data_IF_784295539185
#
_entry.id   IF_784295539185
#
_cell.length_a   1.000
_cell.length_b   1.000
_cell.length_c   1.000
_cell.angle_alpha   90.00
_cell.angle_beta   90.00
_cell.angle_gamma   90.00
#
_symmetry.space_group_name_H-M   'P 1'
#
loop_
_entity.id
_entity.type
_entity.pdbx_description
1 polymer ?
#
# COMPACT_ATOMS: atom_id res chain seq x y z
N UNK A 1 9.59 5.59 -3.33
CA UNK A 1 9.46 6.61 -4.37
C UNK A 1 8.91 6.78 -5.69
N UNK A 2 9.40 5.63 -6.33
CA UNK A 2 9.36 5.10 -7.85
C UNK A 2 7.98 4.96 -8.04
N UNK A 3 7.88 3.60 -7.50
CA UNK A 3 5.99 2.95 -7.90
C UNK A 3 4.61 4.06 -7.42
N UNK A 4 5.06 5.19 -6.76
CA UNK A 4 4.13 6.16 -6.35
C UNK A 4 3.29 7.22 -7.56
N UNK A 5 4.65 7.57 -8.37
CA UNK A 5 3.96 8.92 -9.58
C UNK A 5 3.76 7.73 -10.59
N UNK A 6 4.29 6.76 -10.78
CA UNK A 6 3.73 5.99 -11.46
C UNK A 6 2.25 5.81 -11.11
N UNK A 7 2.00 5.03 -10.38
CA UNK A 7 0.37 5.17 -10.01
C UNK A 7 -0.87 6.18 -11.02
N UNK A 8 0.01 7.12 -10.02
CA UNK A 8 -1.13 8.66 -10.30
C UNK A 8 -0.72 9.35 -11.78
N UNK A 9 0.27 8.81 -12.27
CA UNK A 9 0.70 9.10 -13.84
C UNK A 9 0.29 7.97 -14.99
N UNK A 10 0.51 7.11 -14.40
CA UNK A 10 -0.34 5.75 -15.21
C UNK A 10 -1.75 6.02 -15.48
N UNK A 11 -2.45 6.25 -14.33
CA UNK A 11 -4.10 6.52 -14.23
C UNK A 11 -4.12 7.60 -15.46
N UNK A 12 -3.37 8.29 -15.06
CA UNK A 12 -3.81 9.60 -16.44
C UNK A 12 -3.64 8.90 -17.87
N UNK A 13 -2.18 8.36 -18.14
CA UNK A 13 -1.66 7.61 -19.32
C UNK A 13 -2.34 6.61 -19.94
N UNK A 14 -2.76 5.61 -19.44
CA UNK A 14 -3.21 4.42 -19.61
C UNK A 14 -4.48 4.72 -19.20
N UNK A 15 -5.45 4.95 -18.66
CA UNK A 15 -6.86 5.51 -18.48
C UNK A 15 -6.97 5.32 -17.11
N UNK A 16 -8.35 5.45 -16.57
CA UNK A 16 -9.10 4.69 -15.36
C UNK A 16 -9.64 3.56 -15.86
N UNK A 17 -9.47 2.28 -15.02
CA UNK A 17 -10.54 0.80 -14.77
C UNK A 17 -12.09 1.09 -15.46
N UNK A 18 -12.32 0.26 -15.70
CA UNK A 18 -14.37 0.53 -16.20
C UNK A 18 -14.63 1.10 -14.86
N UNK A 19 -15.59 1.56 -15.01
CA UNK A 19 -16.61 2.31 -13.94
C UNK A 19 -16.93 1.09 -12.97
N UNK A 20 -17.52 0.30 -13.64
CA UNK A 20 -18.06 -0.64 -12.68
C UNK A 20 -17.08 -1.70 -11.84
N UNK A 21 -16.24 -1.51 -12.17
CA UNK A 21 -14.84 -2.07 -11.28
C UNK A 21 -14.65 -1.01 -10.41
N UNK A 22 -14.77 0.32 -10.48
CA UNK A 22 -14.25 1.23 -9.45
C UNK A 22 -15.31 1.77 -8.73
N UNK A 23 -16.85 1.41 -8.65
CA UNK A 23 -18.03 1.08 -8.01
C UNK A 23 -17.81 0.07 -6.97
N UNK A 24 -17.47 -1.28 -8.21
CA UNK A 24 -17.16 -2.42 -6.85
C UNK A 24 -16.28 -2.91 -6.68
N UNK A 25 -15.21 -2.33 -5.66
CA UNK A 25 -13.62 -2.41 -5.33
C UNK A 25 -13.62 -3.79 -4.43
N UNK A 26 -13.90 -4.40 -4.62
CA UNK A 26 -13.47 -5.69 -3.70
C UNK A 26 -12.52 -6.66 -3.75
N UNK A 27 -11.77 -6.70 -2.52
CA UNK A 27 -10.34 -7.61 -2.76
C UNK A 27 -10.39 -9.39 -3.42
N UNK A 28 -9.72 -9.51 -4.18
CA UNK A 28 -10.05 -10.50 -5.38
C UNK A 28 -9.38 -11.36 -4.25
N UNK A 29 -8.96 -12.15 -3.32
CA UNK A 29 -8.43 -12.79 -2.21
C UNK A 29 -7.79 -12.32 -0.75
N UNK A 30 -8.66 -12.12 -0.15
CA UNK A 30 -7.76 -11.74 1.64
C UNK A 30 -6.55 -12.36 1.66
N UNK A 31 -7.04 -14.04 1.58
CA UNK A 31 -5.70 -14.95 2.34
C UNK A 31 -4.99 -14.64 1.41
N UNK A 32 -4.37 -14.80 0.26
CA UNK A 32 -3.51 -14.26 -0.39
C UNK A 32 -2.56 -13.33 -0.12
N UNK A 33 -3.38 -12.10 -0.19
CA UNK A 33 -2.51 -10.87 0.54
C UNK A 33 -2.48 -10.67 1.63
N UNK A 34 -2.93 -11.51 2.79
CA UNK A 34 -2.50 -11.60 4.18
C UNK A 34 -1.11 -12.70 3.81
N UNK A 35 -0.37 -13.36 2.82
CA UNK A 35 0.74 -14.14 2.98
C UNK A 35 1.39 -13.04 1.79
N UNK A 36 0.84 -12.15 0.88
CA UNK A 36 1.87 -11.37 0.69
C UNK A 36 2.39 -10.96 1.54
N UNK A 37 1.56 -9.90 2.65
CA UNK A 37 1.90 -9.00 3.50
C UNK A 37 2.88 -9.62 4.36
N UNK A 38 2.85 -10.62 5.32
CA UNK A 38 3.54 -11.81 5.57
C UNK A 38 4.73 -11.66 5.30
N UNK A 39 4.88 -12.10 3.79
CA UNK A 39 6.77 -12.16 3.05
C UNK A 39 7.50 -10.96 3.13
N UNK A 40 6.17 -9.93 2.97
CA UNK A 40 6.69 -8.18 2.54
C UNK A 40 7.30 -7.70 3.77
N UNK A 41 6.83 -8.17 5.59
CA UNK A 41 7.12 -7.68 6.41
C UNK A 41 8.43 -8.82 6.53
N UNK A 42 8.88 -10.03 6.45
CA UNK A 42 9.51 -10.82 6.60
C UNK A 42 10.69 -10.31 6.01
N UNK A 43 10.29 -9.88 4.11
CA UNK A 43 11.17 -9.43 3.37
C UNK A 43 12.43 -8.01 3.71
N UNK A 44 11.18 -6.92 4.31
CA UNK A 44 11.69 -5.76 4.59
C UNK A 44 12.89 -5.79 5.59
N UNK A 45 12.73 -6.81 6.57
CA UNK A 45 13.63 -7.10 7.90
C UNK A 45 15.16 -7.01 6.52
N UNK A 46 15.01 -7.65 5.53
CA UNK A 46 16.35 -7.94 4.58
C UNK A 46 16.32 -6.69 4.28
N UNK A 47 15.59 -6.15 3.55
CA UNK A 47 15.55 -4.83 3.20
C UNK A 47 16.58 -3.96 3.91
N UNK A 48 16.06 -3.35 4.96
CA UNK A 48 16.22 -2.36 5.89
C UNK A 48 17.86 -3.13 6.41
N UNK A 49 17.56 -4.01 7.04
CA UNK A 49 19.09 -4.72 8.27
C UNK A 49 19.92 -4.88 6.76
N UNK A 50 19.60 -5.29 5.65
CA UNK A 50 21.19 -5.48 4.26
C UNK A 50 21.51 -4.15 3.76
N UNK A 51 20.85 -3.15 4.41
CA UNK A 51 21.12 -1.57 3.49
C UNK A 51 22.95 -1.04 3.88
N UNK A 52 23.42 -1.86 5.15
CA UNK A 52 24.39 -1.71 5.50
C UNK A 52 25.48 -2.62 5.03
N UNK A 53 25.01 -3.27 4.32
CA UNK A 53 26.00 -3.95 3.07
C UNK A 53 26.75 -5.18 4.24
N UNK A 54 26.62 -5.15 5.00
CA UNK A 54 27.58 -5.89 6.53
C UNK A 54 26.62 -6.26 7.22
N UNK A 55 27.22 -7.27 8.50
CA UNK A 55 26.39 -7.53 9.59
C UNK A 55 27.64 -6.80 10.68
N UNK A 56 26.56 -5.87 11.15
CA UNK A 56 27.33 -4.72 12.09
C UNK A 56 25.97 -4.46 13.11
N UNK A 57 26.21 -3.60 14.08
CA UNK A 57 25.78 -2.94 15.29
C UNK A 57 24.18 -2.23 14.14
N UNK A 58 24.17 -1.71 13.51
CA UNK A 58 23.74 -0.57 12.29
C UNK A 58 21.91 -1.61 11.52
N UNK A 59 22.86 -2.79 11.12
CA UNK A 59 21.97 -3.62 10.64
C UNK A 59 21.02 -4.09 11.59
N UNK A 60 21.63 -4.24 12.67
CA UNK A 60 20.73 -5.20 14.00
C UNK A 60 19.46 -3.90 14.40
N UNK A 61 20.28 -2.76 14.40
CA UNK A 61 19.14 -1.23 14.99
C UNK A 61 17.95 -1.14 13.87
N UNK A 62 18.47 -1.36 12.22
CA UNK A 62 17.61 -1.36 11.47
C UNK A 62 16.43 -2.34 11.54
N UNK A 63 16.92 -3.66 11.77
CA UNK A 63 15.88 -4.55 11.89
C UNK A 63 14.97 -4.34 13.23
N UNK A 64 15.37 -3.86 14.26
CA UNK A 64 14.74 -3.94 14.93
C UNK A 64 13.62 -2.42 15.04
N UNK A 65 13.94 -1.23 14.80
CA UNK A 65 13.43 0.29 14.00
C UNK A 65 12.24 -0.40 13.17
N UNK A 66 12.65 -1.19 12.35
CA UNK A 66 11.56 -1.76 10.74
C UNK A 66 10.23 -2.39 11.47
N UNK A 67 10.54 -3.43 12.44
CA UNK A 67 9.50 -3.88 13.07
C UNK A 67 8.78 -3.27 14.56
N UNK A 68 9.26 -2.18 14.67
CA UNK A 68 8.78 -1.25 15.91
C UNK A 68 7.69 -0.65 14.68
N UNK A 69 8.23 0.35 13.71
CA UNK A 69 7.62 0.91 13.13
C UNK A 69 6.15 0.26 12.54
N UNK A 70 6.41 -0.98 12.28
CA UNK A 70 4.89 -2.03 10.96
C UNK A 70 4.17 -2.07 12.05
N UNK A 71 4.80 -2.41 13.40
CA UNK A 71 4.07 -2.96 14.47
C UNK A 71 3.09 -1.79 15.07
N UNK A 72 3.84 -0.69 15.22
CA UNK A 72 2.84 0.50 15.70
C UNK A 72 2.42 1.26 14.69
N UNK A 73 2.64 1.23 13.39
CA UNK A 73 2.01 1.78 12.22
C UNK A 73 0.32 0.95 12.25
N UNK A 74 0.41 -0.25 12.08
CA UNK A 74 -0.52 -1.62 11.99
C UNK A 74 -1.29 -1.00 13.21
N UNK A 75 -1.17 -1.23 14.56
CA UNK A 75 -1.65 -0.81 15.60
C UNK A 75 -2.69 0.62 15.37
N UNK A 76 -1.87 1.74 15.35
CA UNK A 76 -2.54 3.07 14.89
C UNK A 76 -3.62 3.13 14.10
N UNK A 77 -3.42 2.30 12.87
CA UNK A 77 -4.06 2.20 11.66
C UNK A 77 -5.36 1.55 11.93
N UNK A 78 -4.95 0.08 12.33
CA UNK A 78 -6.28 -0.55 12.93
C UNK A 78 -7.13 0.16 14.05
N UNK A 79 -6.50 1.02 14.84
CA UNK A 79 -7.22 1.48 15.72
C UNK A 79 -7.66 2.62 15.06
N UNK A 80 -7.42 3.42 14.48
CA UNK A 80 -8.36 4.80 13.43
C UNK A 80 -9.61 3.99 12.91
N UNK A 81 -9.24 2.83 12.05
CA UNK A 81 -10.50 2.03 11.17
C UNK A 81 -11.70 2.00 12.55
N UNK A 82 -11.32 1.69 13.47
CA UNK A 82 -12.20 1.18 14.81
C UNK A 82 -12.91 2.19 15.25
N UNK A 83 -12.02 3.19 15.70
CA UNK A 83 -12.87 4.50 16.18
C UNK A 83 -13.88 4.94 14.32
N UNK A 84 -13.17 4.96 13.58
CA UNK A 84 -13.80 5.84 12.24
C UNK A 84 -14.90 5.01 11.77
N UNK A 85 -14.69 3.75 11.71
CA UNK A 85 -15.98 2.80 11.06
C UNK A 85 -16.94 1.47 12.18
N UNK A 86 -16.14 1.61 13.22
CA UNK A 86 -16.83 1.04 14.24
C UNK A 86 -16.03 -0.25 14.09
N UNK A 87 -15.79 -1.07 13.51
CA UNK A 87 -14.82 -2.73 13.16
C UNK A 87 -13.82 -2.14 12.72
N UNK A 88 -12.67 -3.41 12.99
CA UNK A 88 -11.18 -3.36 13.08
C UNK A 88 -11.46 -3.69 11.42
N UNK A 89 -10.49 -3.59 10.49
CA UNK A 89 -10.29 -3.93 8.83
C UNK A 89 -9.26 -4.67 8.72
N UNK A 90 -9.07 -5.80 8.45
CA UNK A 90 -7.67 -6.67 7.67
C UNK A 90 -6.97 -6.12 6.54
N UNK A 91 -7.33 -4.92 5.49
CA UNK A 91 -7.14 -4.35 4.95
C UNK A 91 -6.23 -3.37 5.00
N UNK A 92 -7.05 -2.92 6.07
CA UNK A 92 -6.37 -1.34 6.80
C UNK A 92 -5.04 -1.74 7.95
N UNK A 93 -5.03 -3.08 8.78
CA UNK A 93 -4.37 -3.67 9.22
C UNK A 93 -3.04 -3.50 8.35
N UNK A 94 -3.05 -4.34 6.66
CA UNK A 94 -2.09 -4.55 5.88
C UNK A 94 -1.48 -3.25 5.73
N UNK A 95 -2.34 -1.89 5.17
CA UNK A 95 -1.99 -1.06 4.62
C UNK A 95 -1.33 -0.09 5.60
N UNK A 96 -1.84 -0.32 7.08
CA UNK A 96 -0.93 0.19 8.26
C UNK A 96 0.39 -0.58 8.49
N UNK A 97 0.37 -1.63 8.24
CA UNK A 97 1.75 -2.65 7.84
C UNK A 97 3.03 -1.86 6.98
N UNK A 98 2.34 -1.52 6.17
CA UNK A 98 3.26 -1.31 5.01
C UNK A 98 3.49 -0.03 4.85
N UNK A 99 2.70 1.37 5.40
CA UNK A 99 3.12 2.21 5.37
C UNK A 99 4.06 2.90 6.86
N UNK A 100 4.03 1.84 7.63
CA UNK A 100 5.02 1.76 9.17
C UNK A 100 6.43 1.28 8.71
N UNK A 101 6.31 0.25 7.71
CA UNK A 101 7.45 0.08 7.18
C UNK A 101 8.29 0.92 5.77
N UNK A 102 7.53 1.80 4.76
CA UNK A 102 7.50 2.34 3.92
C UNK A 102 8.24 3.46 4.81
N UNK A 103 7.68 3.98 5.57
CA UNK A 103 7.99 5.10 6.57
C UNK A 103 9.44 4.84 6.92
N UNK A 104 9.65 4.25 8.13
CA UNK A 104 10.85 4.04 8.25
C UNK A 104 12.04 3.59 7.78
N UNK A 105 12.10 3.16 6.44
CA UNK A 105 12.84 2.57 5.41
C UNK A 105 14.09 3.92 5.39
N UNK A 106 13.69 5.12 5.08
CA UNK A 106 14.87 6.23 5.29
C UNK A 106 15.92 6.34 6.43
N UNK A 107 14.78 6.21 7.55
CA UNK A 107 15.62 6.10 9.09
C UNK A 107 16.26 4.70 9.83
N UNK A 108 16.10 3.91 9.16
CA UNK A 108 15.67 2.36 9.92
C UNK A 108 17.14 2.52 10.52
N UNK A 109 18.04 2.92 9.87
CA UNK A 109 19.88 2.70 10.52
C UNK A 109 20.29 3.62 11.14
N UNK A 110 19.28 4.88 11.07
CA UNK A 110 20.04 6.26 11.62
C UNK A 110 18.88 6.96 12.53
N UNK A 111 18.27 6.29 13.20
CA UNK A 111 17.38 6.89 14.14
C UNK A 111 17.41 5.94 15.63
N UNK A 112 17.19 6.46 16.53
CA UNK A 112 16.88 5.61 17.66
C UNK A 112 15.86 4.78 17.61
N UNK A 113 15.43 3.69 18.65
CA UNK A 113 13.96 2.63 18.40
C UNK A 113 13.25 3.36 18.81
N UNK A 114 13.26 4.08 20.08
CA UNK A 114 12.08 4.87 20.67
C UNK A 114 11.25 5.86 19.16
N UNK A 115 12.60 6.58 18.90
CA UNK A 115 11.80 7.41 17.62
C UNK A 115 10.85 6.17 16.44
N UNK A 116 11.41 4.86 16.57
CA UNK A 116 10.59 4.33 15.56
C UNK A 116 9.00 4.04 15.67
N UNK A 117 8.82 4.46 17.33
CA UNK A 117 7.62 4.26 17.45
C UNK A 117 6.47 5.21 17.25
N UNK A 118 7.50 6.67 17.15
CA UNK A 118 7.29 7.97 16.71
C UNK A 118 6.50 7.64 15.24
N UNK A 119 7.52 7.42 14.20
CA UNK A 119 7.32 6.89 12.78
C UNK A 119 6.11 5.96 12.60
N UNK A 120 5.96 5.11 13.48
CA UNK A 120 4.84 3.86 13.52
C UNK A 120 3.52 5.13 13.55
N UNK A 121 3.54 5.44 14.41
CA UNK A 121 2.46 6.92 14.78
C UNK A 121 2.17 7.44 14.11
N UNK A 122 2.98 8.23 13.13
CA UNK A 122 2.92 9.29 12.18
C UNK A 122 2.74 8.20 11.06
N UNK A 123 3.06 7.29 10.41
CA UNK A 123 2.51 6.69 9.40
C UNK A 123 1.55 5.80 9.22
N UNK A 124 1.00 5.39 10.42
CA UNK A 124 -0.67 4.91 10.41
C UNK A 124 -1.94 5.82 10.90
N UNK A 125 -1.37 7.26 11.05
CA UNK A 125 -2.20 8.44 10.82
C UNK A 125 -2.16 9.01 9.82
N UNK A 126 -1.20 9.77 9.21
CA UNK A 126 -0.91 10.51 8.23
C UNK A 126 -1.77 9.89 6.73
N UNK A 127 -0.97 8.90 6.67
CA UNK A 127 -1.60 8.13 5.20
C UNK A 127 -3.15 7.39 5.66
N UNK A 128 -3.62 7.24 6.82
CA UNK A 128 -4.52 6.89 6.63
C UNK A 128 -5.71 8.16 6.58
N UNK A 129 -5.32 9.19 7.16
CA UNK A 129 -6.12 10.81 7.40
C UNK A 129 -6.07 11.26 5.42
N UNK A 130 -4.93 10.93 5.16
CA UNK A 130 -4.89 11.12 3.73
C UNK A 130 -5.93 10.63 2.80
N UNK A 131 -6.05 9.18 3.06
CA UNK A 131 -6.90 7.87 2.14
C UNK A 131 -7.96 8.28 2.38
N UNK A 132 -8.37 8.13 3.64
CA UNK A 132 -10.04 7.89 3.99
C UNK A 132 -10.82 9.45 3.82
N UNK A 133 -10.06 10.76 4.33
CA UNK A 133 -10.77 11.40 4.41
C UNK A 133 -10.10 12.65 3.37
N UNK A 134 -9.04 13.10 3.29
CA UNK A 134 -8.24 14.16 1.97
C UNK A 134 -8.61 13.88 0.55
N UNK A 135 -8.84 12.42 0.42
CA UNK A 135 -8.84 11.94 -1.10
C UNK A 135 -10.61 12.00 -1.40
N UNK A 136 -11.07 11.48 -0.47
CA UNK A 136 -12.95 11.84 -0.48
C UNK A 136 -12.65 13.43 -1.06
N UNK A 137 -12.29 14.20 -0.45
CA UNK A 137 -12.53 15.85 -0.14
C UNK A 137 -11.93 16.37 -1.60
N UNK A 138 -10.99 16.02 -1.97
CA UNK A 138 -9.88 16.45 -3.10
C UNK A 138 -10.48 15.87 -4.58
N UNK A 139 -11.39 16.54 -5.43
CA UNK A 139 -12.02 16.41 -7.07
C UNK A 139 -10.95 16.16 -7.60
N UNK A 140 -9.45 16.33 -7.65
CA UNK A 140 -8.08 16.00 -8.27
C UNK A 140 -7.58 14.76 -7.85
N UNK A 141 -7.64 14.45 -6.63
CA UNK A 141 -7.74 13.26 -6.24
C UNK A 141 -8.44 11.60 -6.69
N UNK A 142 -9.86 12.08 -6.50
CA UNK A 142 -11.04 11.36 -7.41
C UNK A 142 -10.89 10.71 -8.46
N UNK A 143 -9.86 11.69 -9.44
CA UNK A 143 -9.44 11.44 -11.20
C UNK A 143 -8.68 9.98 -10.96
N UNK A 144 -7.81 10.21 -10.13
CA UNK A 144 -7.04 9.20 -10.21
C UNK A 144 -6.92 7.94 -9.73
N UNK A 145 -7.36 6.98 -10.84
CA UNK A 145 -7.46 5.01 -10.34
C UNK A 145 -6.38 4.66 -9.77
N UNK A 146 -5.60 4.83 -8.41
CA UNK A 146 -4.81 4.13 -7.70
C UNK A 146 -5.62 2.89 -7.23
N UNK A 147 -5.88 2.37 -7.64
CA UNK A 147 -6.08 0.23 -7.46
C UNK A 147 -5.79 0.64 -5.97
N UNK A 148 -4.04 0.19 -5.83
CA UNK A 148 -3.47 -0.47 -4.97
C UNK A 148 -2.94 0.52 -3.55
N UNK A 149 -4.00 1.85 -3.48
CA UNK A 149 -3.38 2.94 -2.33
C UNK A 149 -2.32 2.95 -2.86
N UNK A 150 -0.90 2.86 -3.85
CA UNK A 150 0.41 3.46 -4.02
C UNK A 150 0.77 4.41 -3.18
N UNK A 151 0.34 5.40 -3.65
CA UNK A 151 0.06 6.69 -3.66
C UNK A 151 0.24 7.05 -1.87
N UNK A 152 -0.79 7.06 -1.34
CA UNK A 152 -0.71 6.93 -0.01
C UNK A 152 -0.22 5.77 0.88
N UNK A 153 0.05 4.89 0.42
CA UNK A 153 0.97 4.37 1.18
C UNK A 153 2.39 4.14 1.32
N UNK A 154 2.90 4.54 0.12
CA UNK A 154 4.06 4.79 -0.42
C UNK A 154 4.79 5.93 -0.28
N UNK A 155 4.02 7.33 -1.15
CA UNK A 155 4.33 8.55 -1.58
C UNK A 155 4.49 9.17 -0.34
N UNK A 156 3.41 9.49 0.20
CA UNK A 156 2.56 10.07 2.17
C UNK A 156 3.71 9.33 2.90
N UNK A 157 3.90 8.07 2.81
CA UNK A 157 4.37 7.53 4.14
C UNK A 157 6.03 7.48 3.71
N UNK A 158 6.59 7.65 2.52
CA UNK A 158 7.59 7.53 2.15
C UNK A 158 8.50 8.88 2.37
N UNK A 159 7.71 10.05 1.87
CA UNK A 159 8.10 11.83 1.77
C UNK A 159 7.91 11.82 3.91
N UNK A 160 6.98 11.49 4.23
CA UNK A 160 7.16 11.58 5.86
C UNK A 160 8.31 11.20 6.68
N UNK A 161 8.71 9.53 6.20
CA UNK A 161 10.01 8.82 6.49
C UNK A 161 11.16 10.03 5.89
N UNK A 162 11.37 10.36 5.29
CA UNK A 162 12.32 10.99 4.84
C UNK A 162 12.51 12.29 5.41
N UNK A 163 11.63 12.79 5.59
CA UNK A 163 10.98 14.41 6.58
C UNK A 163 11.65 14.26 7.93
N UNK A 164 10.84 12.97 8.69
CA UNK A 164 10.91 12.44 9.66
C UNK A 164 12.63 12.42 10.25
N UNK A 165 13.41 11.48 8.62
CA UNK A 165 14.89 11.35 9.13
C UNK A 165 15.64 12.75 9.18
N UNK A 166 15.27 13.32 8.57
CA UNK A 166 15.25 15.15 8.46
C UNK A 166 15.68 15.45 9.69
N UNK A 167 14.61 15.43 11.02
CA UNK A 167 14.49 15.74 12.83
C UNK A 167 15.20 14.51 13.29
N UNK A 168 14.85 13.70 12.92
CA UNK A 168 15.44 12.52 13.95
C UNK A 168 16.88 11.94 13.88
N UNK A 169 17.36 11.64 13.04
CA UNK A 169 18.81 11.46 12.47
C UNK A 169 19.39 11.19 13.52
N UNK A 170 20.26 10.21 14.33
CA UNK A 170 20.72 10.38 15.38
C UNK A 170 22.54 10.83 15.18
N UNK A 171 23.29 11.74 15.84
CA UNK A 171 24.76 11.70 15.28
C UNK A 171 25.44 10.74 15.35
N UNK A 172 25.57 9.89 16.41
CA UNK A 172 26.09 8.97 16.31
C UNK A 172 26.24 7.42 15.36
N UNK A 173 24.85 6.94 15.41
CA UNK A 173 24.15 6.15 14.16
C UNK A 173 24.72 6.70 12.57
N UNK A 174 24.53 8.09 12.60
CA UNK A 174 24.78 8.56 11.24
C UNK A 174 26.67 8.18 10.89
N UNK A 175 26.99 8.69 11.85
CA UNK A 175 28.70 8.31 11.88
C UNK A 175 29.02 7.22 11.39
N UNK A 176 28.40 5.86 11.88
CA UNK A 176 28.68 4.31 11.83
C UNK A 176 28.54 4.25 10.52
N UNK A 177 27.23 4.72 9.76
CA UNK A 177 27.14 4.20 8.49
C UNK A 177 27.19 5.29 7.30
N UNK A 178 27.11 6.56 7.64
CA UNK A 178 27.16 7.64 6.54
C UNK A 178 28.61 7.76 6.58
N UNK A 179 29.26 8.47 5.00
CA UNK A 179 30.23 8.83 4.42
C UNK A 179 30.47 10.31 5.02
N UNK A 180 29.36 10.71 5.02
CA UNK A 180 29.40 12.50 5.54
C UNK A 180 29.63 12.34 6.93
N UNK A 181 30.33 13.16 7.40
CA UNK A 181 30.95 13.60 8.87
C UNK A 181 29.54 14.78 9.24
N UNK A 182 29.27 14.64 10.45
CA UNK A 182 29.00 15.72 11.24
C UNK A 182 27.26 15.76 10.66
N UNK A 183 27.19 14.74 10.32
CA UNK A 183 25.43 14.53 9.39
C UNK A 183 24.60 14.10 10.89
N UNK A 184 22.91 15.00 11.16
CA UNK A 184 22.95 14.69 12.25
C UNK A 184 21.19 15.61 12.17
N UNK A 185 20.28 15.07 12.38
CA UNK A 185 18.85 15.49 12.56
C UNK A 185 18.55 17.02 13.00
N UNK A 186 17.88 17.54 13.00
CA UNK A 186 17.40 18.69 13.54
C UNK A 186 17.37 18.83 15.25
N UNK A 187 16.30 17.59 15.68
CA UNK A 187 16.54 17.45 17.06
C UNK A 187 18.06 17.59 17.80
N UNK A 188 19.12 16.67 17.00
CA UNK A 188 20.59 16.96 17.47
C UNK A 188 21.49 17.91 17.07
N UNK A 189 20.48 19.39 16.76
CA UNK A 189 21.47 20.12 16.69
C UNK A 189 22.01 20.27 15.36
N UNK A 190 21.20 19.74 14.25
CA UNK A 190 21.80 20.18 13.10
C UNK A 190 20.96 21.04 12.06
N UNK A 191 20.11 21.73 13.01
CA UNK A 191 19.53 22.85 12.50
C UNK A 191 18.46 22.39 11.71
N UNK A 192 17.89 23.27 10.46
CA UNK A 192 16.61 22.78 9.68
C UNK A 192 17.72 22.34 8.35
N UNK A 193 18.67 22.53 8.28
CA UNK A 193 20.02 22.05 7.03
C UNK A 193 19.39 20.00 6.63
N UNK A 194 19.25 19.69 7.27
CA UNK A 194 19.17 17.93 6.88
C UNK A 194 17.51 18.20 6.60
N UNK A 195 16.93 18.36 7.10
CA UNK A 195 15.33 18.87 7.05
C UNK A 195 15.12 19.02 5.57
N UNK A 196 15.94 20.12 5.28
CA UNK A 196 15.91 20.93 3.52
C UNK A 196 16.40 20.03 2.78
N UNK A 197 17.61 19.43 2.68
CA UNK A 197 17.94 18.55 2.47
C UNK A 197 17.40 17.00 2.00
N UNK A 198 16.67 16.64 2.70
CA UNK A 198 15.46 15.81 2.61
C UNK A 198 13.77 16.04 1.86
N UNK A 199 13.94 17.27 1.72
CA UNK A 199 12.91 18.05 1.26
C UNK A 199 13.48 18.14 -0.37
N UNK A 200 14.21 18.29 -0.39
CA UNK A 200 15.15 18.63 -1.60
C UNK A 200 14.94 17.58 -2.42
N UNK A 201 16.01 16.63 -1.54
CA UNK A 201 15.66 15.24 -2.74
C UNK A 201 14.50 14.28 -3.07
N UNK A 202 13.23 15.08 -1.86
CA UNK A 202 12.06 14.32 -2.17
C UNK A 202 11.16 14.92 -3.61
N UNK A 203 11.54 16.18 -3.51
CA UNK A 203 11.01 16.78 -4.63
C UNK A 203 11.80 17.23 -6.17
N UNK A 204 13.46 16.57 -5.87
CA UNK A 204 13.95 15.95 -6.86
C UNK A 204 13.40 14.86 -7.57
N UNK A 205 13.28 13.82 -7.04
CA UNK A 205 13.11 12.63 -7.01
C UNK A 205 11.43 12.64 -7.15
N UNK A 206 10.90 13.19 -7.31
CA UNK A 206 9.59 13.61 -7.43
C UNK A 206 9.29 14.25 -9.03
N UNK A 207 10.45 14.76 -9.13
CA UNK A 207 9.96 15.60 -10.39
C UNK A 207 10.74 14.57 -11.89
N UNK A 208 11.59 14.19 -11.78
CA UNK A 208 12.19 12.56 -11.70
C UNK A 208 11.32 12.15 -12.39
N UNK A 209 10.30 11.49 -11.15
CA UNK A 209 9.71 10.38 -11.64
C UNK A 209 9.25 10.59 -12.59
N UNK A 210 8.10 11.66 -12.29
CA UNK A 210 7.08 12.28 -13.58
C UNK A 210 7.98 12.57 -14.29
N UNK A 211 8.71 12.82 -15.24
CA UNK A 211 9.72 13.04 -16.19
C UNK A 211 9.88 11.72 -16.80
N UNK A 212 10.96 11.34 -16.11
CA UNK A 212 11.10 9.74 -16.65
C UNK A 212 9.78 8.55 -17.11
N UNK A 213 9.19 8.04 -16.23
CA UNK A 213 7.90 7.44 -16.46
C UNK A 213 6.87 8.53 -17.55
N UNK A 214 6.88 9.59 -17.54
CA UNK A 214 6.24 10.20 -18.88
C UNK A 214 6.62 9.68 -20.00
N UNK A 215 8.25 10.20 -20.65
CA UNK A 215 9.10 9.62 -21.57
C UNK A 215 8.82 8.11 -21.76
N UNK A 216 8.97 7.06 -20.69
CA UNK A 216 8.85 6.23 -21.10
C UNK A 216 7.36 5.53 -21.53
N UNK A 217 6.45 5.91 -20.60
CA UNK A 217 5.22 5.26 -21.33
C UNK A 217 4.63 5.99 -22.77
N UNK A 218 5.22 7.04 -22.92
CA UNK A 218 5.04 7.54 -24.41
C UNK A 218 5.61 7.11 -25.39
N UNK A 219 7.31 6.58 -25.13
CA UNK A 219 7.55 6.13 -25.90
C UNK A 219 7.18 4.58 -26.06
N UNK A 220 6.39 4.15 -25.21
CA UNK A 220 6.09 2.68 -25.45
C UNK A 220 4.60 2.77 -26.15
N UNK A 221 4.05 3.76 -25.76
CA UNK A 221 2.71 4.24 -26.46
C UNK A 221 2.75 4.27 -27.88
N UNK A 222 3.97 4.40 -28.31
CA UNK A 222 4.49 4.65 -29.97
C UNK A 222 3.96 2.78 -30.27
N UNK A 223 4.76 2.06 -29.84
CA UNK A 223 4.98 0.91 -30.39
C UNK A 223 4.10 0.09 -29.97
N UNK A 224 3.39 0.06 -28.70
CA UNK A 224 2.33 -0.55 -28.37
C UNK A 224 1.15 -0.39 -27.63
N UNK A 225 0.00 -0.20 -27.39
CA UNK A 225 -1.32 -0.26 -26.74
C UNK A 225 -0.75 -0.50 -24.86
N UNK A 226 -0.94 0.48 -24.46
CA UNK A 226 -0.45 0.42 -23.12
C UNK A 226 -1.85 0.06 -22.43
N UNK A 227 -2.89 0.01 -22.67
CA UNK A 227 -4.33 -0.32 -22.52
C UNK A 227 -5.05 -1.23 -23.43
N UNK A 228 -5.31 -2.16 -22.38
CA UNK A 228 -6.38 -2.90 -22.90
C UNK A 228 -7.48 -2.73 -24.10
N UNK A 229 -8.33 -3.24 -24.59
CA UNK A 229 -9.96 -2.87 -25.08
C UNK A 229 -10.58 -2.84 -24.28
N UNK A 230 -12.23 -2.12 -23.64
CA UNK A 230 -12.89 -2.02 -22.90
C UNK A 230 -13.40 -3.75 -23.05
N UNK A 231 -13.56 -4.32 -24.52
CA UNK A 231 -14.13 -5.66 -24.29
C UNK A 231 -13.53 -6.79 -23.86
N UNK A 232 -11.92 -6.57 -23.76
CA UNK A 232 -10.79 -7.86 -23.23
C UNK A 232 -11.33 -7.53 -21.74
N UNK A 233 -11.35 -6.05 -21.49
CA UNK A 233 -11.08 -5.69 -19.84
C UNK A 233 -12.19 -6.25 -19.23
N UNK A 234 -13.80 -6.61 -19.88
CA UNK A 234 -14.59 -7.32 -19.18
C UNK A 234 -14.63 -8.54 -19.22
N UNK A 235 -13.73 -9.24 -20.08
CA UNK A 235 -13.66 -10.44 -19.95
C UNK A 235 -12.78 -11.14 -19.04
N UNK A 236 -11.32 -10.51 -18.85
CA UNK A 236 -10.62 -10.28 -17.58
C UNK A 236 -9.10 -11.05 -17.74
N UNK A 237 -8.85 -12.02 -16.63
CA UNK A 237 -7.74 -12.82 -17.41
C UNK A 237 -7.54 -14.07 -18.33
N UNK A 238 -8.92 -14.72 -18.64
CA UNK A 238 -8.98 -15.54 -19.75
C UNK A 238 -8.95 -14.87 -21.04
N UNK A 239 -9.56 -13.55 -20.77
CA UNK A 239 -8.84 -12.81 -22.46
C UNK A 239 -7.29 -12.90 -23.02
N UNK A 240 -6.38 -12.52 -21.65
CA UNK A 240 -5.09 -12.21 -21.78
C UNK A 240 -4.34 -13.69 -21.45
N UNK A 241 -4.73 -14.34 -20.70
CA UNK A 241 -4.14 -15.84 -20.38
C UNK A 241 -4.74 -16.69 -21.01
N UNK A 242 -5.58 -16.86 -21.62
CA UNK A 242 -6.63 -18.43 -22.00
C UNK A 242 -6.76 -19.05 -20.52
N UNK A 243 -6.83 -18.73 -19.48
CA UNK A 243 -6.90 -19.09 -17.70
C UNK A 243 -7.39 -19.18 -17.00
N UNK A 244 -8.86 -18.93 -16.36
CA UNK A 244 -9.19 -18.15 -15.06
C UNK A 244 -8.38 -19.10 -13.89
N UNK A 245 -8.12 -17.52 -13.12
CA UNK A 245 -7.37 -17.80 -11.98
C UNK A 245 -8.51 -18.65 -10.75
N UNK A 246 -9.37 -18.87 -10.75
CA UNK A 246 -9.92 -19.92 -10.02
C UNK A 246 -11.33 -20.55 -10.12
N UNK A 247 -11.23 -21.62 -10.68
CA UNK A 247 -12.12 -22.59 -11.22
C UNK A 247 -13.07 -22.91 -9.93
N UNK A 248 -14.12 -21.68 -9.78
CA UNK A 248 -14.57 -22.22 -8.25
C UNK A 248 -16.11 -23.15 -8.81
N UNK A 249 -16.54 -22.60 -10.27
CA UNK A 249 -16.83 -23.84 -11.38
C UNK A 249 -16.64 -23.96 -12.51
N UNK A 250 -16.66 -25.20 -12.49
CA UNK A 250 -15.53 -25.47 -14.05
C UNK A 250 -17.01 -25.55 -14.50
N UNK A 251 -16.72 -25.09 -16.17
CA UNK A 251 -17.69 -24.89 -17.13
C UNK A 251 -18.87 -25.37 -16.79
N UNK A 252 -19.89 -25.29 -16.35
CA UNK A 252 -21.69 -26.08 -16.11
C UNK A 252 -21.53 -26.62 -14.78
N UNK A 253 -20.99 -26.78 -13.65
CA UNK A 253 -21.68 -27.05 -12.10
C UNK A 253 -22.19 -26.18 -11.72
N UNK A 254 -23.11 -26.05 -11.29
CA UNK A 254 -23.93 -25.31 -10.47
C UNK A 254 -23.99 -25.89 -8.69
N UNK A 255 -23.64 -25.45 -7.89
CA UNK A 255 -23.94 -25.91 -6.09
C UNK A 255 -25.27 -26.86 -6.45
N UNK A 256 -25.48 -27.77 -6.39
CA UNK A 256 -26.19 -28.23 -6.23
C UNK A 256 -26.30 -28.91 -4.52
N UNK A 257 -26.96 -27.98 -3.90
CA UNK A 257 -27.44 -28.23 -2.50
C UNK A 257 -28.23 -29.72 -2.08
N UNK A 258 -28.42 -30.36 -3.17
CA UNK A 258 -29.11 -31.46 -2.65
C UNK A 258 -28.22 -32.82 -2.36
N UNK A 259 -26.83 -32.84 -2.86
CA UNK A 259 -25.60 -33.31 -3.21
C UNK A 259 -24.86 -33.41 -1.52
N UNK A 260 -24.76 -32.27 -0.67
CA UNK A 260 -24.38 -32.40 0.69
C UNK A 260 -25.36 -31.85 1.50
N UNK A 261 -27.00 -31.76 1.41
CA UNK A 261 -27.94 -30.88 2.14
C UNK A 261 -28.45 -31.88 2.93
N UNK A 262 -28.82 -32.74 4.41
CA UNK A 262 -29.10 -33.50 5.20
C UNK A 262 -30.51 -33.47 4.57
N UNK A 263 -30.83 -34.58 3.52
CA UNK A 263 -32.42 -34.94 3.22
C UNK A 263 -33.60 -34.55 4.42
N UNK A 264 -33.83 -33.27 4.38
CA UNK A 264 -34.85 -32.40 5.42
C UNK A 264 -36.01 -32.16 4.53
N UNK A 265 -37.02 -32.57 4.13
CA UNK A 265 -38.02 -32.08 3.13
C UNK A 265 -38.68 -30.84 3.43
N UNK A 266 -38.70 -30.43 4.39
CA UNK A 266 -39.00 -29.07 4.66
C UNK A 266 -38.19 -27.88 4.07
N UNK A 267 -36.88 -28.12 3.43
CA UNK A 267 -36.00 -26.88 3.00
C UNK A 267 -35.71 -26.92 1.48
N UNK A 268 -36.29 -27.62 0.83
CA UNK A 268 -36.34 -28.03 -0.54
C UNK A 268 -37.77 -26.64 -1.02
N UNK A 269 -39.00 -26.76 -0.10
CA UNK A 269 -39.66 -25.76 -0.57
C UNK A 269 -39.25 -24.22 -0.44
N UNK A 270 -38.38 -24.00 0.67
CA UNK A 270 -38.24 -22.54 0.39
C UNK A 270 -37.02 -22.21 -0.35
N UNK A 271 -36.72 -23.09 -1.21
CA UNK A 271 -35.88 -22.42 -2.41
C UNK A 271 -36.47 -22.51 -3.51
N UNK A 272 -37.54 -23.44 -4.09
CA UNK A 272 -39.07 -23.36 -4.72
C UNK A 272 -39.40 -22.35 -5.25
N UNK A 273 -39.38 -21.03 -4.42
CA UNK A 273 -39.88 -19.99 -5.05
C UNK A 273 -39.46 -19.31 -5.89
N UNK A 274 -39.75 -18.56 -6.83
CA UNK A 274 -39.07 -17.72 -8.14
C UNK A 274 -38.37 -16.62 -7.31
N UNK A 275 -37.27 -16.39 -6.76
CA UNK A 275 -37.10 -15.38 -5.87
C UNK A 275 -35.50 -15.56 -5.55
N UNK A 276 -35.31 -15.73 -6.46
CA UNK A 276 -33.23 -15.72 -6.19
C UNK A 276 -32.74 -14.30 -5.68
N UNK A 277 -32.18 -14.67 -4.32
CA UNK A 277 -31.13 -13.61 -3.55
C UNK A 277 -31.25 -12.59 -4.05
N UNK A 278 -32.31 -12.05 -3.22
CA UNK A 278 -32.13 -10.13 -3.05
C UNK A 278 -30.83 -10.32 -1.68
N UNK A 279 -29.98 -9.63 -2.61
CA UNK A 279 -29.06 -9.06 -1.91
C UNK A 279 -29.22 -7.70 -0.88
N UNK A 280 -29.14 -8.08 0.21
CA UNK A 280 -29.44 -6.81 1.28
C UNK A 280 -28.81 -5.34 0.18
N UNK A 281 -29.94 -4.78 0.27
CA UNK A 281 -29.97 -3.62 -0.14
C UNK A 281 -29.88 -2.65 1.11
N UNK A 282 -29.01 -2.60 2.06
CA UNK A 282 -29.03 -1.42 2.91
C UNK A 282 -29.12 -0.35 2.31
N UNK A 283 -30.21 0.25 1.86
CA UNK A 283 -30.80 1.72 1.62
C UNK A 283 -29.63 2.72 2.97
N UNK A 284 -28.95 3.20 2.59
CA UNK A 284 -28.60 4.71 3.28
C UNK A 284 -29.67 5.92 3.01
#
# INVERSE_FOLDING_TARGET
MNKIIESVHMSKQVGPRLKTDRERYVPNNILLMLAGAGLLWMGWSGFNGGAPYAANLVSSIAILNTNISAATSLLVWTTLDVFYFGKPSVIGAVQGMITGLACITPGAGVVQSWAAIVYGMLSGSIPWYSMMILHKKSTLLQKVDDTLAVFYTHAVAGLLGGLLTGLFAEPDLCKMILPVTNTKGAFYGGGGSQFAKQLVAALFIIGWNIVSTTIILLVIRILIRLRMPEEQLMIGDDAVHGEEAYALWGDGEKYDATQHGWNNPAHVEMLAQPGGARGVTINL
#
